data_IF_105377122269
#
_entry.id   IF_105377122269
#
_cell.length_a   1.000
_cell.length_b   1.000
_cell.length_c   1.000
_cell.angle_alpha   90.00
_cell.angle_beta   90.00
_cell.angle_gamma   90.00
#
_symmetry.space_group_name_H-M   'P 1'
#
loop_
_entity.id
_entity.type
_entity.pdbx_description
1 polymer ?
#
# COMPACT_ATOMS: atom_id res chain seq x y z
N UNK A 1 5.82 -5.68 -28.57
CA UNK A 1 4.57 -5.31 -29.09
C UNK A 1 3.77 -4.06 -28.49
N UNK A 2 3.36 -3.37 -29.23
CA UNK A 2 2.51 -1.50 -28.90
C UNK A 2 1.63 -2.21 -28.11
N UNK A 3 1.43 -1.07 -26.98
CA UNK A 3 0.06 -0.95 -25.92
C UNK A 3 -0.93 -0.93 -26.64
N UNK A 4 -1.79 -1.72 -26.62
CA UNK A 4 -3.21 -1.89 -27.33
C UNK A 4 -3.59 -0.54 -26.65
N UNK A 5 -4.84 0.63 -27.04
CA UNK A 5 -4.91 1.31 -27.24
C UNK A 5 -6.61 0.99 -26.81
N UNK A 6 -7.63 1.16 -25.84
CA UNK A 6 -9.08 1.82 -25.66
C UNK A 6 -8.85 2.89 -25.40
N UNK A 7 -10.57 3.09 -26.30
CA UNK A 7 -11.22 4.37 -25.55
C UNK A 7 -12.47 3.80 -25.11
N UNK A 8 -12.35 4.16 -23.75
CA UNK A 8 -13.15 3.88 -22.85
C UNK A 8 -14.21 4.60 -22.40
N UNK A 9 -15.91 4.33 -22.51
CA UNK A 9 -16.55 4.92 -21.56
C UNK A 9 -16.94 4.01 -20.56
N UNK A 10 -16.61 4.71 -19.20
CA UNK A 10 -16.92 4.10 -18.01
C UNK A 10 -17.47 5.21 -16.82
N UNK A 11 -17.54 5.95 -17.21
CA UNK A 11 -18.09 7.63 -16.13
C UNK A 11 -19.52 7.85 -16.33
N UNK A 12 -19.92 8.53 -15.29
CA UNK A 12 -21.30 9.00 -15.33
C UNK A 12 -21.56 10.23 -16.83
N UNK A 13 -20.51 10.99 -16.51
CA UNK A 13 -20.54 11.85 -17.44
C UNK A 13 -20.95 11.27 -18.58
N UNK A 14 -19.79 10.35 -19.36
CA UNK A 14 -20.13 9.63 -21.09
C UNK A 14 -21.78 8.81 -20.73
N UNK A 15 -22.12 8.22 -19.93
CA UNK A 15 -23.31 7.56 -19.88
C UNK A 15 -24.20 9.02 -20.27
N UNK A 16 -24.44 9.93 -19.60
CA UNK A 16 -25.35 11.00 -19.79
C UNK A 16 -24.97 11.69 -21.13
N UNK A 17 -23.90 11.93 -21.68
CA UNK A 17 -23.67 12.43 -22.79
C UNK A 17 -24.40 10.98 -24.01
N UNK A 18 -24.64 10.25 -23.78
CA UNK A 18 -25.68 9.37 -24.47
C UNK A 18 -27.46 9.50 -24.05
N UNK A 19 -27.85 8.75 -24.88
CA UNK A 19 -29.54 8.30 -24.54
C UNK A 19 -29.59 7.24 -23.75
N UNK A 20 -30.19 7.47 -22.72
CA UNK A 20 -30.72 6.10 -21.74
C UNK A 20 -32.67 5.77 -22.25
N UNK A 21 -32.85 4.88 -22.64
CA UNK A 21 -34.48 4.31 -22.84
C UNK A 21 -34.06 3.17 -21.82
N UNK A 22 -35.17 3.45 -20.96
CA UNK A 22 -35.63 2.05 -20.14
C UNK A 22 -34.43 1.66 -19.23
N UNK A 23 -33.09 2.94 -19.15
CA UNK A 23 -32.28 2.55 -18.48
C UNK A 23 -32.00 3.46 -17.56
N UNK A 24 -31.19 3.24 -16.14
CA UNK A 24 -30.67 4.26 -15.36
C UNK A 24 -29.24 4.31 -15.03
N UNK A 25 -28.70 5.23 -14.83
CA UNK A 25 -27.79 6.05 -14.03
C UNK A 25 -27.13 5.50 -12.70
N UNK A 26 -27.05 4.77 -11.92
CA UNK A 26 -26.34 4.43 -10.45
C UNK A 26 -25.09 4.13 -10.40
N UNK A 27 -24.34 4.84 -9.47
CA UNK A 27 -22.98 4.48 -9.04
C UNK A 27 -21.82 4.43 -10.48
N UNK A 28 -22.17 5.44 -11.14
CA UNK A 28 -20.98 5.68 -12.37
C UNK A 28 -21.35 4.49 -13.24
N UNK A 29 -22.30 3.06 -12.93
CA UNK A 29 -22.88 2.20 -13.87
C UNK A 29 -23.98 2.79 -14.90
N UNK A 30 -23.74 1.58 -15.64
CA UNK A 30 -25.57 1.63 -16.38
C UNK A 30 -26.02 0.44 -15.85
N UNK A 31 -27.48 0.75 -14.94
CA UNK A 31 -28.19 0.14 -14.45
C UNK A 31 -29.97 -0.37 -15.75
N UNK A 32 -30.62 -0.93 -15.59
CA UNK A 32 -32.03 -1.07 -15.98
C UNK A 32 -33.09 -0.23 -14.80
N UNK A 33 -33.85 0.75 -15.28
CA UNK A 33 -34.93 1.27 -14.84
C UNK A 33 -36.00 0.18 -14.09
N UNK A 34 -36.45 0.07 -13.03
CA UNK A 34 -37.38 -0.70 -12.84
C UNK A 34 -38.39 -1.04 -12.94
N UNK A 35 -38.99 -2.41 -13.72
CA UNK A 35 -39.94 -2.61 -14.61
C UNK A 35 -40.45 -4.08 -14.33
N UNK A 36 -41.58 -4.78 -13.46
CA UNK A 36 -42.33 -6.26 -13.39
C UNK A 36 -41.66 -7.23 -14.47
N UNK A 37 -41.23 -7.92 -14.41
CA UNK A 37 -40.85 -8.74 -15.54
C UNK A 37 -39.48 -8.94 -16.35
N UNK A 38 -39.72 -9.52 -17.69
CA UNK A 38 -38.59 -8.89 -18.96
C UNK A 38 -38.51 -7.70 -19.19
N UNK A 39 -37.61 -7.35 -19.03
CA UNK A 39 -36.73 -5.56 -18.89
C UNK A 39 -35.83 -5.61 -19.78
N UNK A 40 -36.63 -4.61 -20.88
CA UNK A 40 -35.59 -4.15 -22.05
C UNK A 40 -34.76 -2.86 -21.75
N UNK A 41 -33.66 -2.60 -22.00
CA UNK A 41 -33.66 -1.27 -21.91
C UNK A 41 -32.31 -0.84 -22.67
N UNK A 42 -32.30 0.00 -23.27
CA UNK A 42 -31.39 0.58 -24.69
C UNK A 42 -30.69 1.82 -24.75
N UNK A 43 -29.43 1.72 -24.55
CA UNK A 43 -28.26 2.76 -24.47
C UNK A 43 -27.81 3.29 -25.67
N UNK A 44 -27.42 4.59 -26.03
CA UNK A 44 -27.12 5.16 -27.10
C UNK A 44 -25.83 5.90 -26.90
N UNK A 45 -24.80 5.51 -27.41
CA UNK A 45 -23.30 5.98 -27.11
C UNK A 45 -23.24 7.90 -27.86
N UNK A 46 -22.76 8.34 -27.01
CA UNK A 46 -22.09 9.47 -27.90
C UNK A 46 -21.24 8.70 -28.53
N UNK A 47 -20.58 9.94 -29.24
CA UNK A 47 -19.34 8.86 -30.41
C UNK A 47 -18.26 9.55 -29.65
N UNK A 48 -17.99 7.78 -30.31
CA UNK A 48 -16.53 7.57 -30.19
C UNK A 48 -15.59 8.20 -31.18
N UNK A 49 -14.62 8.81 -30.66
CA UNK A 49 -13.29 9.84 -32.17
C UNK A 49 -12.37 9.58 -32.22
N UNK A 50 -11.56 8.67 -32.65
CA UNK A 50 -10.40 8.51 -33.25
C UNK A 50 -9.48 9.42 -33.58
N UNK A 51 -10.04 10.37 -33.86
CA UNK A 51 -9.43 11.49 -34.54
C UNK A 51 -8.86 11.82 -36.05
N UNK A 52 -8.72 10.21 -36.66
CA UNK A 52 -8.04 9.60 -37.62
C UNK A 52 -9.26 9.69 -38.67
N UNK A 53 -9.11 9.73 -40.05
CA UNK A 53 -10.22 9.93 -40.74
C UNK A 53 -9.73 8.21 -41.38
N UNK A 54 -11.03 7.44 -41.86
CA UNK A 54 -10.94 6.37 -42.13
C UNK A 54 -10.40 5.23 -41.24
N UNK A 55 -10.54 5.52 -40.18
CA UNK A 55 -9.98 4.76 -39.00
C UNK A 55 -10.88 3.29 -38.82
N UNK A 56 -9.89 2.46 -38.80
CA UNK A 56 -10.64 0.92 -38.68
C UNK A 56 -10.87 0.58 -37.26
N UNK A 57 -12.09 0.37 -36.42
CA UNK A 57 -12.62 -0.40 -35.24
C UNK A 57 -12.56 -1.99 -35.75
N UNK A 58 -11.46 -2.34 -34.17
CA UNK A 58 -11.54 -3.99 -34.67
C UNK A 58 -12.27 -4.63 -33.03
N UNK A 59 -12.53 -4.54 -32.79
CA UNK A 59 -13.12 -4.98 -31.48
C UNK A 59 -13.74 -3.66 -30.64
N UNK A 60 -15.14 -4.61 -29.87
CA UNK A 60 -15.86 -3.58 -28.31
C UNK A 60 -16.36 -4.40 -27.64
N UNK A 61 -15.96 -4.08 -26.81
CA UNK A 61 -15.76 -5.21 -25.32
C UNK A 61 -17.01 -4.21 -24.47
N UNK A 62 -17.84 -4.91 -23.15
CA UNK A 62 -19.15 -5.33 -22.68
C UNK A 62 -18.19 -5.41 -20.84
N UNK A 63 -17.88 -4.93 -20.12
CA UNK A 63 -17.53 -4.92 -18.71
C UNK A 63 -18.66 -4.35 -17.85
N UNK A 64 -19.07 -5.46 -16.89
CA UNK A 64 -19.93 -5.51 -16.09
C UNK A 64 -20.44 -6.52 -15.53
N UNK A 65 -21.63 -6.69 -14.57
CA UNK A 65 -22.01 -7.88 -13.81
C UNK A 65 -23.22 -7.87 -14.98
N UNK A 66 -23.18 -8.87 -16.02
CA UNK A 66 -24.12 -8.87 -17.26
C UNK A 66 -24.36 -11.15 -16.70
N UNK A 67 -25.53 -11.03 -16.32
CA UNK A 67 -26.06 -12.49 -16.09
C UNK A 67 -26.17 -13.18 -17.18
N UNK A 68 -26.07 -14.81 -16.88
CA UNK A 68 -25.63 -15.55 -18.09
C UNK A 68 -27.46 -15.51 -19.07
N UNK A 69 -28.77 -15.22 -18.39
CA UNK A 69 -29.66 -14.96 -19.36
C UNK A 69 -30.10 -13.47 -19.85
N UNK A 70 -28.77 -13.11 -19.76
CA UNK A 70 -28.92 -11.53 -20.47
C UNK A 70 -28.27 -11.77 -22.22
N UNK A 71 -29.81 -11.21 -22.63
CA UNK A 71 -29.42 -11.16 -24.33
C UNK A 71 -28.94 -9.87 -24.71
N UNK A 72 -27.85 -9.64 -25.09
CA UNK A 72 -27.18 -8.55 -25.71
C UNK A 72 -27.14 -8.40 -27.34
N UNK A 73 -27.84 -7.26 -27.22
CA UNK A 73 -27.75 -7.07 -28.80
C UNK A 73 -27.34 -5.65 -29.04
N UNK A 74 -25.67 -5.47 -29.82
CA UNK A 74 -25.14 -4.04 -30.30
C UNK A 74 -25.37 -3.97 -31.74
N UNK A 75 -25.89 -2.82 -31.91
CA UNK A 75 -25.46 -1.79 -32.97
C UNK A 75 -24.64 -1.35 -33.11
N UNK A 76 -23.86 -0.94 -34.32
CA UNK A 76 -22.91 0.06 -34.64
C UNK A 76 -22.94 0.88 -35.90
N UNK A 77 -22.33 2.36 -35.94
CA UNK A 77 -22.26 2.48 -36.88
C UNK A 77 -21.06 3.44 -36.87
N UNK A 78 -20.47 3.21 -38.13
CA UNK A 78 -19.45 4.07 -38.08
C UNK A 78 -19.05 5.42 -39.32
N UNK A 79 -18.52 6.57 -39.56
CA UNK A 79 -18.44 7.57 -40.49
C UNK A 79 -17.51 8.53 -39.80
N UNK A 80 -16.87 9.56 -41.08
CA UNK A 80 -16.12 10.22 -41.33
C UNK A 80 -16.22 11.57 -40.32
N UNK A 81 -17.77 11.44 -41.18
CA UNK A 81 -18.57 12.90 -40.56
C UNK A 81 -19.06 12.90 -38.83
N UNK A 82 -19.28 14.00 -38.13
CA UNK A 82 -20.06 14.24 -37.35
C UNK A 82 -21.46 14.21 -37.32
N UNK A 83 -22.11 13.68 -38.24
CA UNK A 83 -23.66 13.99 -38.65
C UNK A 83 -23.36 12.19 -40.03
N UNK A 84 -23.51 11.58 -39.52
CA UNK A 84 -23.22 10.30 -40.49
C UNK A 84 -24.72 10.29 -41.35
N UNK A 85 -24.38 10.11 -42.85
CA UNK A 85 -25.32 10.32 -43.26
C UNK A 85 -26.57 11.86 -43.65
N UNK A 86 -25.97 12.70 -42.92
CA UNK A 86 -26.65 14.46 -42.39
C UNK A 86 -27.57 14.16 -41.11
N UNK A 87 -27.67 13.06 -40.90
CA UNK A 87 -28.61 12.99 -39.64
C UNK A 87 -27.67 13.53 -38.09
N UNK A 88 -28.03 14.72 -37.34
CA UNK A 88 -27.95 15.42 -36.60
C UNK A 88 -27.75 14.28 -35.06
N UNK A 89 -26.83 12.98 -35.00
CA UNK A 89 -26.83 12.45 -33.84
C UNK A 89 -26.78 12.75 -32.48
N UNK A 90 -26.03 13.86 -32.35
CA UNK A 90 -25.92 14.65 -30.85
C UNK A 90 -27.38 15.62 -30.51
N UNK A 91 -27.84 16.10 -31.74
CA UNK A 91 -29.17 16.35 -31.27
C UNK A 91 -30.24 15.53 -31.11
N UNK A 92 -29.74 14.50 -31.87
CA UNK A 92 -30.91 13.45 -31.34
C UNK A 92 -31.11 12.59 -30.23
N UNK A 93 -29.86 12.39 -30.01
CA UNK A 93 -29.55 12.17 -28.68
C UNK A 93 -30.24 12.90 -27.12
N UNK A 94 -30.18 14.05 -27.51
CA UNK A 94 -30.53 15.15 -26.60
C UNK A 94 -32.32 14.92 -26.27
N UNK A 95 -32.73 15.02 -27.69
CA UNK A 95 -34.04 15.06 -27.98
C UNK A 95 -34.62 13.59 -27.97
N UNK A 96 -34.14 12.35 -27.73
CA UNK A 96 -34.34 11.27 -27.56
C UNK A 96 -34.94 10.48 -28.60
N UNK A 97 -34.88 10.67 -29.74
CA UNK A 97 -36.08 10.81 -31.38
C UNK A 97 -35.00 9.16 -31.07
N UNK A 98 -35.66 8.34 -30.87
CA UNK A 98 -35.28 6.53 -30.70
C UNK A 98 -35.48 6.15 -31.66
N UNK A 99 -36.27 6.32 -32.68
CA UNK A 99 -36.83 5.95 -34.32
C UNK A 99 -36.00 6.21 -35.32
N UNK A 100 -35.34 7.72 -35.28
CA UNK A 100 -34.21 8.34 -36.31
C UNK A 100 -32.65 7.35 -35.65
N UNK A 101 -32.61 7.36 -34.38
CA UNK A 101 -31.52 6.72 -33.96
C UNK A 101 -31.73 5.07 -34.41
N UNK A 102 -32.40 4.40 -34.29
CA UNK A 102 -32.14 3.19 -34.46
C UNK A 102 -32.36 2.72 -35.70
N UNK A 103 -32.24 3.98 -37.20
CA UNK A 103 -32.34 3.65 -38.42
C UNK A 103 -31.00 3.49 -39.16
N UNK A 104 -29.64 4.76 -37.70
CA UNK A 104 -28.62 4.29 -38.13
C UNK A 104 -27.30 3.22 -37.81
N UNK A 105 -28.31 2.16 -37.08
CA UNK A 105 -27.84 0.81 -36.30
C UNK A 105 -27.82 -0.10 -37.47
N UNK A 106 -27.43 -0.26 -38.88
CA UNK A 106 -27.88 -1.47 -39.65
C UNK A 106 -27.20 -2.71 -39.21
N UNK A 107 -25.56 -2.81 -38.77
CA UNK A 107 -25.00 -3.61 -38.34
C UNK A 107 -25.29 -4.37 -37.15
N UNK A 108 -26.08 -5.28 -36.74
CA UNK A 108 -26.07 -5.67 -35.31
C UNK A 108 -25.23 -6.60 -35.21
N UNK A 109 -24.60 -7.10 -33.89
CA UNK A 109 -23.82 -8.20 -33.28
C UNK A 109 -24.73 -8.50 -32.15
N UNK A 110 -23.98 -10.10 -31.77
CA UNK A 110 -24.71 -10.70 -30.27
C UNK A 110 -23.31 -11.04 -29.45
N UNK A 111 -23.66 -10.65 -27.89
CA UNK A 111 -22.56 -10.71 -27.09
C UNK A 111 -21.93 -9.89 -26.61
N UNK A 112 -21.33 -9.59 -25.51
CA UNK A 112 -20.32 -9.16 -24.79
C UNK A 112 -18.94 -8.44 -25.09
N UNK A 113 -18.33 -9.32 -25.96
CA UNK A 113 -17.00 -9.08 -26.78
C UNK A 113 -17.33 -9.49 -28.74
N UNK A 114 -17.64 -8.48 -29.32
CA UNK A 114 -17.50 -8.37 -30.64
C UNK A 114 -16.10 -7.53 -31.70
N UNK A 115 -16.27 -8.41 -32.56
CA UNK A 115 -15.07 -8.22 -33.65
C UNK A 115 -15.43 -7.08 -34.46
N UNK A 116 -15.21 -6.02 -34.99
CA UNK A 116 -15.94 -5.25 -35.45
C UNK A 116 -15.27 -5.46 -36.96
N UNK A 117 -15.83 -5.07 -37.99
CA UNK A 117 -15.15 -4.74 -39.33
C UNK A 117 -15.92 -3.16 -39.89
N UNK A 118 -16.02 -2.11 -39.06
CA UNK A 118 -16.60 -1.37 -39.67
C UNK A 118 -15.19 0.13 -39.46
N UNK A 119 -15.90 1.48 -40.21
CA UNK A 119 -14.59 2.31 -41.10
C UNK A 119 -14.92 3.45 -40.70
N UNK A 120 -14.35 4.65 -39.80
CA UNK A 120 -14.64 5.83 -40.02
C UNK A 120 -14.00 6.25 -38.49
N UNK A 121 -13.73 7.88 -38.72
CA UNK A 121 -13.33 8.66 -37.59
C UNK A 121 -14.19 8.06 -36.26
N UNK A 122 -15.72 8.57 -36.49
CA UNK A 122 -16.58 8.73 -35.33
C UNK A 122 -17.15 7.20 -35.33
N UNK A 123 -17.37 6.36 -34.19
CA UNK A 123 -17.94 5.05 -33.76
C UNK A 123 -18.79 5.77 -33.24
N UNK A 124 -20.48 5.19 -33.61
CA UNK A 124 -21.65 4.71 -32.38
C UNK A 124 -21.97 3.83 -31.66
N UNK A 125 -22.08 3.03 -30.92
CA UNK A 125 -22.99 2.06 -30.46
C UNK A 125 -24.34 2.09 -30.30
N UNK A 126 -25.52 1.02 -30.18
CA UNK A 126 -26.30 1.40 -29.65
C UNK A 126 -25.98 -0.19 -29.05
N UNK A 127 -26.45 -0.02 -27.64
CA UNK A 127 -26.28 -1.07 -26.47
C UNK A 127 -27.69 -1.85 -26.14
N UNK A 128 -28.41 -2.93 -26.56
CA UNK A 128 -29.75 -3.53 -26.00
C UNK A 128 -29.52 -4.79 -25.61
N UNK A 129 -30.29 -4.85 -24.35
CA UNK A 129 -30.01 -5.41 -22.86
C UNK A 129 -31.19 -5.85 -22.89
N UNK A 130 -31.51 -6.65 -22.44
CA UNK A 130 -32.90 -7.85 -22.49
C UNK A 130 -32.87 -9.30 -21.35
N UNK A 131 -33.47 -8.46 -20.37
CA UNK A 131 -32.50 -9.44 -18.91
C UNK A 131 -33.69 -9.72 -17.99
N UNK A 132 -33.76 -10.88 -17.20
CA UNK A 132 -34.69 -11.30 -15.92
C UNK A 132 -34.34 -10.65 -15.14
N UNK A 133 -35.72 -9.91 -14.02
CA UNK A 133 -35.05 -8.92 -13.22
C UNK A 133 -34.44 -9.82 -11.69
N UNK A 134 -34.27 -11.51 -12.02
CA UNK A 134 -34.17 -12.29 -11.10
C UNK A 134 -32.76 -11.63 -10.81
N UNK A 135 -31.59 -11.08 -11.29
CA UNK A 135 -30.26 -11.19 -11.04
C UNK A 135 -30.05 -9.31 -11.38
N UNK A 136 -29.20 -8.73 -10.62
CA UNK A 136 -28.62 -7.92 -11.02
C UNK A 136 -27.69 -7.39 -12.12
N UNK A 137 -28.34 -6.89 -13.19
CA UNK A 137 -27.27 -6.52 -14.04
C UNK A 137 -26.77 -4.65 -14.19
N UNK A 138 -25.59 -4.49 -14.34
CA UNK A 138 -24.69 -3.45 -14.46
C UNK A 138 -23.33 -3.73 -15.35
N UNK A 139 -23.74 -2.74 -16.03
CA UNK A 139 -22.41 -1.97 -17.07
C UNK A 139 -21.86 -1.18 -16.62
N UNK A 140 -20.39 -1.52 -16.50
CA UNK A 140 -19.13 -1.18 -15.82
C UNK A 140 -18.38 -0.22 -17.01
N UNK A 141 -18.41 -0.56 -18.13
CA UNK A 141 -18.01 -0.16 -19.31
C UNK A 141 -17.71 -0.63 -20.40
N UNK A 142 -17.74 0.40 -21.70
CA UNK A 142 -17.97 -0.68 -22.89
C UNK A 142 -16.77 0.29 -23.61
N UNK A 143 -16.07 -0.66 -23.77
CA UNK A 143 -14.38 -0.23 -24.40
C UNK A 143 -14.38 -0.03 -26.22
N UNK A 144 -13.70 0.75 -26.74
CA UNK A 144 -13.46 0.11 -28.46
C UNK A 144 -12.40 0.54 -28.57
N UNK A 145 -11.92 -0.57 -28.81
CA UNK A 145 -10.20 -1.07 -29.30
C UNK A 145 -10.14 0.27 -30.24
N UNK A 146 -8.92 1.25 -30.15
CA UNK A 146 -8.32 1.72 -31.43
C UNK A 146 -6.73 1.40 -31.74
N UNK A 147 -6.15 0.91 -31.01
CA UNK A 147 -4.88 0.26 -31.46
C UNK A 147 -3.91 -0.65 -31.07
N UNK A 148 -3.04 -1.43 -31.48
CA UNK A 148 -2.69 -2.36 -31.46
C UNK A 148 -2.30 -3.42 -32.37
N UNK A 149 -0.91 -4.13 -32.67
CA UNK A 149 -0.77 -5.28 -33.05
C UNK A 149 -1.88 -5.85 -33.18
N UNK A 150 -1.66 -6.37 -34.35
CA UNK A 150 -3.11 -8.41 -33.95
C UNK A 150 -1.92 -9.35 -34.27
N UNK A 151 -1.98 -10.26 -34.04
CA UNK A 151 -1.33 -11.75 -33.99
C UNK A 151 -0.65 -11.65 -35.26
N UNK A 152 -1.71 -11.42 -36.73
CA UNK A 152 -1.59 -11.39 -37.92
C UNK A 152 -0.75 -10.98 -38.41
N UNK A 153 -0.33 -9.70 -37.54
CA UNK A 153 0.63 -8.37 -38.35
C UNK A 153 1.75 -9.01 -38.45
N UNK A 154 2.48 -9.96 -37.48
CA UNK A 154 3.44 -10.50 -37.38
C UNK A 154 3.95 -11.83 -38.25
N UNK A 155 3.04 -12.14 -38.91
CA UNK A 155 3.24 -13.34 -39.99
C UNK A 155 3.63 -12.73 -41.29
N UNK A 156 4.40 -13.35 -41.87
CA UNK A 156 5.15 -13.23 -43.39
C UNK A 156 4.03 -13.13 -43.75
N UNK A 157 4.10 -11.88 -45.23
CA UNK A 157 3.12 -11.23 -45.93
C UNK A 157 2.53 -12.56 -46.80
N UNK A 158 3.06 -13.43 -47.14
CA UNK A 158 2.00 -14.97 -47.86
C UNK A 158 0.70 -15.49 -46.98
N UNK A 159 0.76 -15.22 -45.60
CA UNK A 159 0.01 -15.51 -44.54
C UNK A 159 -0.98 -14.52 -44.53
N UNK A 160 -1.04 -13.66 -44.85
CA UNK A 160 -1.53 -12.35 -44.50
C UNK A 160 -2.65 -11.77 -45.91
N UNK A 161 -2.75 -13.22 -46.60
CA UNK A 161 -3.93 -13.06 -48.10
C UNK A 161 -5.32 -12.83 -47.37
N UNK A 162 -5.97 -11.79 -48.29
CA UNK A 162 -7.56 -11.81 -47.78
C UNK A 162 -7.63 -10.95 -46.56
N UNK A 163 -6.88 -10.14 -46.06
CA UNK A 163 -6.57 -9.19 -45.02
C UNK A 163 -7.42 -10.07 -44.08
N UNK A 164 -8.28 -8.78 -43.53
CA UNK A 164 -8.90 -9.12 -41.67
C UNK A 164 -10.16 -9.65 -41.60
N UNK A 165 -10.83 -9.53 -43.13
CA UNK A 165 -12.09 -11.10 -43.81
C UNK A 165 -10.97 -12.74 -43.37
N UNK A 166 -9.82 -12.61 -44.05
CA UNK A 166 -9.23 -13.76 -44.27
C UNK A 166 -9.55 -14.66 -43.20
N UNK A 167 -9.86 -16.06 -43.00
CA UNK A 167 -9.95 -17.21 -42.13
C UNK A 167 -8.48 -17.23 -40.61
N UNK A 168 -7.47 -16.85 -41.64
CA UNK A 168 -6.39 -16.71 -40.89
C UNK A 168 -6.46 -15.52 -39.51
N UNK A 169 -7.02 -14.24 -40.51
CA UNK A 169 -6.74 -13.16 -38.99
C UNK A 169 -8.06 -13.41 -38.04
N UNK A 170 -9.43 -13.57 -38.53
CA UNK A 170 -10.40 -14.36 -37.37
C UNK A 170 -9.55 -15.41 -36.75
N UNK A 171 -9.26 -16.04 -37.37
CA UNK A 171 -8.59 -17.77 -36.38
C UNK A 171 -7.54 -17.02 -35.26
N UNK A 172 -6.65 -15.88 -35.68
CA UNK A 172 -5.88 -15.17 -34.44
C UNK A 172 -6.33 -14.51 -33.57
N UNK A 173 -7.66 -13.86 -33.95
CA UNK A 173 -8.38 -13.26 -33.19
C UNK A 173 -8.55 -13.69 -31.93
N UNK A 174 -9.00 -15.45 -31.90
CA UNK A 174 -9.49 -15.91 -30.72
C UNK A 174 -8.06 -16.03 -29.65
N UNK A 175 -6.63 -16.09 -30.26
CA UNK A 175 -5.57 -15.73 -29.07
C UNK A 175 -5.08 -14.79 -28.80
N UNK A 176 -5.76 -13.67 -30.25
CA UNK A 176 -5.37 -12.28 -29.35
C UNK A 176 -5.99 -12.17 -28.32
N UNK A 177 -7.16 -12.12 -28.17
CA UNK A 177 -7.92 -11.81 -27.23
C UNK A 177 -7.79 -12.56 -26.08
N UNK A 178 -7.45 -14.08 -26.41
CA UNK A 178 -6.67 -14.56 -24.65
C UNK A 178 -5.55 -14.18 -24.35
N UNK A 179 -4.47 -13.64 -25.26
CA UNK A 179 -3.01 -12.86 -24.81
C UNK A 179 -3.16 -11.51 -24.38
N UNK A 180 -3.97 -10.83 -24.58
CA UNK A 180 -5.02 -9.69 -24.09
C UNK A 180 -5.29 -9.83 -22.70
N UNK A 181 -5.96 -10.73 -22.45
CA UNK A 181 -6.42 -10.78 -21.13
C UNK A 181 -5.17 -11.11 -20.00
N UNK A 182 -4.95 -12.05 -20.22
CA UNK A 182 -3.86 -12.39 -19.67
C UNK A 182 -2.82 -11.22 -19.73
N UNK A 183 -1.84 -10.57 -20.42
CA UNK A 183 -1.67 -9.70 -20.41
C UNK A 183 -2.30 -8.39 -19.38
N UNK A 184 -3.47 -8.18 -19.83
CA UNK A 184 -3.76 -6.93 -18.74
C UNK A 184 -3.76 -7.36 -17.77
N UNK A 185 -4.19 -8.97 -17.01
CA UNK A 185 -3.78 -9.16 -16.03
C UNK A 185 -2.41 -9.13 -14.94
N UNK A 186 -1.55 -9.51 -16.21
CA UNK A 186 -0.07 -9.41 -15.46
C UNK A 186 0.17 -7.42 -15.65
N UNK A 187 -0.15 -6.88 -15.90
CA UNK A 187 -0.35 -5.40 -16.35
C UNK A 187 -1.10 -5.00 -14.97
N UNK A 188 -1.91 -5.72 -14.32
CA UNK A 188 -2.56 -5.64 -13.00
C UNK A 188 -1.98 -5.92 -11.95
N UNK A 189 -1.04 -7.04 -12.13
CA UNK A 189 -0.25 -7.96 -10.88
C UNK A 189 0.24 -6.82 -10.06
N UNK A 190 0.87 -5.54 -10.51
CA UNK A 190 1.40 -4.98 -9.02
C UNK A 190 0.36 -4.34 -8.31
N UNK A 191 -0.24 -4.03 -8.68
CA UNK A 191 -1.71 -3.42 -8.01
C UNK A 191 -2.22 -4.52 -7.11
N UNK A 192 -1.92 -5.73 -6.93
CA UNK A 192 -2.21 -6.94 -5.87
C UNK A 192 -1.47 -6.26 -4.71
N UNK A 193 -0.06 -5.84 -4.47
CA UNK A 193 0.71 -5.47 -3.76
C UNK A 193 0.58 -4.08 -2.80
N UNK A 194 -0.65 -3.76 -3.23
CA UNK A 194 -1.12 -2.43 -2.54
C UNK A 194 -1.81 -2.83 -1.49
N UNK A 195 -1.40 -2.76 -0.28
CA UNK A 195 -2.23 -3.25 1.48
C UNK A 195 -3.57 -2.44 1.08
N UNK A 196 -3.60 -0.68 0.74
CA UNK A 196 -4.88 -0.50 1.04
C UNK A 196 -5.79 -1.14 -0.05
N UNK A 197 -5.38 -1.56 -1.44
CA UNK A 197 -6.44 -2.12 -2.42
C UNK A 197 -6.60 -3.78 -1.83
N UNK A 198 -5.52 -4.51 -1.53
CA UNK A 198 -5.64 -5.57 -1.42
C UNK A 198 -6.97 -5.80 -0.07
N UNK A 199 -7.88 -7.10 -0.27
CA UNK A 199 -8.87 -7.70 -0.10
C UNK A 199 -8.69 -9.09 0.57
N UNK A 200 -9.32 -9.19 1.38
CA UNK A 200 -9.36 -11.12 2.15
C UNK A 200 -8.37 -11.77 2.14
N UNK A 201 -8.06 -12.97 0.87
CA UNK A 201 -6.98 -13.71 1.35
C UNK A 201 -5.70 -12.94 0.90
N UNK A 202 -5.67 -12.19 -0.23
CA UNK A 202 -4.11 -11.20 -1.20
C UNK A 202 -4.09 -10.50 0.07
N UNK A 203 -4.67 -9.52 1.16
CA UNK A 203 -4.36 -9.13 2.41
C UNK A 203 -3.67 -10.21 3.41
N UNK A 204 -4.16 -10.88 3.80
CA UNK A 204 -3.83 -12.15 4.49
C UNK A 204 -2.34 -12.26 3.89
N UNK A 205 -2.42 -12.56 2.82
CA UNK A 205 -0.49 -13.02 1.94
C UNK A 205 0.19 -12.13 2.53
N UNK A 206 -0.24 -11.23 1.99
CA UNK A 206 0.34 -9.50 2.53
C UNK A 206 0.86 -9.36 3.90
N UNK A 207 0.03 -9.83 5.00
CA UNK A 207 0.44 -9.59 6.39
C UNK A 207 1.49 -10.90 6.77
N UNK A 208 1.35 -11.92 5.80
CA UNK A 208 2.08 -13.01 6.41
C UNK A 208 3.51 -12.78 6.49
N UNK A 209 3.88 -11.52 5.11
CA UNK A 209 5.17 -11.51 4.99
C UNK A 209 5.86 -10.47 5.89
N UNK A 210 4.90 -9.59 6.92
CA UNK A 210 5.63 -8.99 8.02
C UNK A 210 5.19 -9.84 9.31
N UNK A 211 4.87 -10.62 8.89
CA UNK A 211 4.57 -11.77 10.68
C UNK A 211 3.48 -11.18 11.48
N UNK A 212 2.46 -10.43 10.16
CA UNK A 212 1.78 -10.24 11.68
C UNK A 212 0.53 -10.84 11.72
N UNK A 213 -0.51 -10.87 12.84
CA UNK A 213 -1.23 -11.48 13.42
C UNK A 213 -2.19 -11.67 12.48
N UNK A 214 -2.89 -12.75 11.70
CA UNK A 214 -4.29 -12.66 11.10
C UNK A 214 -5.41 -13.17 11.53
N UNK A 215 -5.40 -14.04 12.50
CA UNK A 215 -6.35 -14.38 13.67
C UNK A 215 -7.61 -13.40 14.12
N UNK A 216 -8.63 -13.68 13.58
CA UNK A 216 -9.97 -13.27 14.11
C UNK A 216 -9.66 -11.42 13.54
N UNK A 217 -8.81 -11.05 12.47
CA UNK A 217 -8.90 -9.24 12.50
C UNK A 217 -10.18 -8.88 11.38
N UNK A 218 -10.32 -8.24 11.11
CA UNK A 218 -10.98 -7.69 9.75
C UNK A 218 -10.34 -6.74 9.21
N UNK A 219 -10.39 -6.82 7.92
CA UNK A 219 -9.67 -6.10 6.37
C UNK A 219 -9.05 -4.49 7.14
N UNK A 220 -9.68 -4.46 7.68
CA UNK A 220 -10.12 -2.91 8.23
C UNK A 220 -8.60 -2.65 9.45
N UNK A 221 -8.66 -3.96 10.33
CA UNK A 221 -7.95 -4.15 11.75
C UNK A 221 -6.43 -4.67 11.08
N UNK A 222 -6.51 -5.44 10.19
CA UNK A 222 -4.93 -6.17 9.57
C UNK A 222 -4.57 -4.98 8.76
N UNK A 223 -4.98 -4.29 8.21
CA UNK A 223 -4.16 -2.89 7.55
C UNK A 223 -3.65 -2.31 8.52
N UNK A 224 -4.30 -1.91 9.82
CA UNK A 224 -3.79 -1.34 10.63
C UNK A 224 -2.66 -2.42 11.70
N UNK A 225 -2.52 -3.08 11.62
CA UNK A 225 -1.58 -4.21 11.98
C UNK A 225 -0.26 -4.37 11.29
N UNK A 226 -0.41 -4.57 10.35
CA UNK A 226 0.69 -4.35 8.89
C UNK A 226 1.45 -2.87 9.36
N UNK A 227 0.39 -2.44 9.43
CA UNK A 227 1.14 -0.73 9.55
C UNK A 227 2.38 -0.53 10.72
N UNK A 228 1.60 -1.22 11.96
CA UNK A 228 1.94 -0.91 13.05
C UNK A 228 3.27 -1.90 13.23
N UNK A 229 2.89 -3.09 12.74
CA UNK A 229 4.52 -4.61 12.60
C UNK A 229 5.57 -4.04 11.68
N UNK A 230 4.92 -3.09 10.46
CA UNK A 230 6.28 -2.80 10.03
C UNK A 230 6.85 -1.57 10.10
N UNK A 231 6.25 -0.70 11.02
CA UNK A 231 7.07 0.40 11.89
C UNK A 231 7.56 -0.11 13.20
N UNK A 232 7.14 -0.83 13.91
CA UNK A 232 7.73 -1.78 15.06
C UNK A 232 8.95 -2.20 14.23
N UNK A 233 9.39 -3.23 13.09
CA UNK A 233 10.30 -3.79 12.33
C UNK A 233 10.90 -2.98 11.68
N UNK A 234 10.89 -1.69 11.25
CA UNK A 234 11.87 -0.50 10.74
C UNK A 234 12.71 0.17 11.79
N UNK A 235 12.49 -0.29 13.32
CA UNK A 235 13.17 0.56 14.35
C UNK A 235 13.42 -0.80 15.09
N UNK A 236 13.01 -1.84 15.07
CA UNK A 236 13.31 -2.85 15.84
C UNK A 236 15.10 -3.27 15.49
N UNK A 237 15.78 -2.89 16.35
CA UNK A 237 17.23 -4.01 16.35
C UNK A 237 18.07 -1.69 16.29
N UNK A 238 17.56 -0.90 16.34
CA UNK A 238 18.34 0.51 15.80
C UNK A 238 18.30 0.65 17.22
N UNK A 239 19.63 2.14 17.38
CA UNK A 239 19.84 2.75 18.53
C UNK A 239 18.50 2.76 19.38
N UNK A 240 17.62 3.65 18.21
CA UNK A 240 16.79 4.04 19.14
C UNK A 240 15.30 3.17 19.40
N UNK A 241 15.05 2.13 18.72
CA UNK A 241 14.46 0.98 19.22
C UNK A 241 14.39 0.52 20.57
N UNK A 242 16.31 -0.17 20.37
CA UNK A 242 16.55 -0.73 21.49
C UNK A 242 16.60 0.17 23.02
N UNK A 243 16.75 1.55 22.49
CA UNK A 243 16.64 2.30 23.80
C UNK A 243 14.99 1.85 24.41
N UNK A 244 14.06 2.59 23.41
CA UNK A 244 12.40 2.42 23.49
C UNK A 244 12.21 0.86 24.20
N UNK A 245 12.63 0.02 23.88
CA UNK A 245 12.55 -1.25 23.67
C UNK A 245 13.05 -1.34 25.89
N UNK A 246 14.33 -1.32 25.69
CA UNK A 246 14.59 -1.42 27.55
C UNK A 246 13.98 -0.52 28.50
N UNK A 247 13.64 0.87 27.97
CA UNK A 247 12.74 1.84 28.50
C UNK A 247 10.98 0.94 28.98
N UNK A 248 10.88 0.38 27.94
CA UNK A 248 9.46 -0.08 28.41
C UNK A 248 9.88 -1.36 29.27
N UNK A 249 10.70 -2.52 29.55
CA UNK A 249 11.31 -2.66 30.07
C UNK A 249 11.70 -2.96 31.38
N UNK A 250 11.95 -1.83 32.00
CA UNK A 250 12.29 -1.20 33.06
C UNK A 250 11.79 -0.03 33.72
N UNK A 251 11.14 0.35 32.90
CA UNK A 251 10.54 1.53 33.31
C UNK A 251 11.80 2.76 33.00
N UNK A 252 12.78 2.63 33.11
CA UNK A 252 14.04 3.88 33.24
C UNK A 252 14.35 4.32 32.05
N UNK A 253 14.72 5.30 31.14
CA UNK A 253 15.83 5.55 29.98
C UNK A 253 17.42 4.74 30.59
N UNK A 254 17.60 4.40 29.41
CA UNK A 254 19.01 3.85 29.68
C UNK A 254 19.87 4.59 28.34
N UNK A 255 21.07 5.22 28.38
CA UNK A 255 22.04 5.80 27.72
C UNK A 255 22.54 4.50 26.89
N UNK A 256 22.50 5.00 25.83
CA UNK A 256 23.47 3.59 24.56
C UNK A 256 24.24 4.39 24.47
N UNK A 257 25.47 3.92 24.29
CA UNK A 257 26.82 4.17 24.37
C UNK A 257 27.38 2.91 23.17
N UNK A 258 27.70 3.49 21.56
CA UNK A 258 28.32 3.01 20.48
C UNK A 258 29.78 2.88 20.87
N UNK A 259 30.50 1.61 20.21
CA UNK A 259 32.23 1.73 19.88
C UNK A 259 32.83 2.45 19.41
N UNK A 260 32.12 3.18 18.26
CA UNK A 260 32.52 4.14 17.51
C UNK A 260 32.42 5.58 18.22
N UNK A 261 31.61 5.65 18.96
CA UNK A 261 31.66 6.95 19.80
C UNK A 261 32.78 7.28 20.76
N UNK A 262 33.69 6.38 21.31
CA UNK A 262 34.78 6.21 21.64
C UNK A 262 36.13 5.74 21.48
N UNK A 263 35.77 5.35 19.97
CA UNK A 263 36.55 5.05 19.36
C UNK A 263 38.15 5.79 19.20
N UNK A 264 37.60 7.17 18.94
CA UNK A 264 38.78 8.13 18.98
C UNK A 264 39.85 8.17 20.00
N UNK A 265 39.06 8.39 21.45
CA UNK A 265 39.77 8.28 22.62
C UNK A 265 40.52 6.81 22.94
N UNK A 266 39.94 5.63 22.58
CA UNK A 266 40.63 4.24 22.50
C UNK A 266 41.75 4.14 21.29
N UNK A 267 41.75 5.17 20.47
CA UNK A 267 43.12 5.08 19.56
C UNK A 267 44.20 6.39 19.59
N UNK A 268 43.50 7.45 19.88
CA UNK A 268 44.66 8.39 20.24
C UNK A 268 44.65 9.34 21.75
N UNK A 269 43.50 9.13 22.40
CA UNK A 269 43.30 9.80 23.39
C UNK A 269 44.33 9.61 24.83
N UNK A 270 44.41 10.18 25.63
CA UNK A 270 45.81 10.86 26.63
C UNK A 270 45.08 9.49 27.48
N UNK A 271 44.14 9.02 27.87
CA UNK A 271 43.38 7.87 28.58
C UNK A 271 43.14 6.45 28.03
N UNK A 272 43.51 6.08 26.68
CA UNK A 272 43.51 5.12 26.12
C UNK A 272 43.07 3.67 26.80
N UNK A 273 44.28 3.96 27.90
CA UNK A 273 44.26 2.24 28.81
C UNK A 273 42.55 2.01 28.85
N UNK A 274 42.60 3.53 29.88
CA UNK A 274 40.72 3.78 30.51
C UNK A 274 40.07 3.22 29.70
N UNK A 275 39.67 4.06 28.68
CA UNK A 275 39.16 3.45 27.57
C UNK A 275 38.69 2.49 27.14
N UNK A 276 39.92 2.04 27.32
CA UNK A 276 40.22 0.13 26.12
C UNK A 276 39.48 -0.68 27.55
N UNK A 277 39.71 -0.45 28.83
CA UNK A 277 39.60 -1.17 29.66
C UNK A 277 37.69 -0.84 29.61
N UNK A 278 37.79 0.36 29.51
CA UNK A 278 35.89 0.00 30.29
C UNK A 278 34.96 -0.25 28.93
N UNK A 279 35.54 -0.02 27.94
CA UNK A 279 34.86 -0.21 26.47
C UNK A 279 35.34 -1.20 25.40
N UNK A 280 36.63 -1.90 25.80
CA UNK A 280 37.13 -2.38 25.02
C UNK A 280 37.44 -2.51 23.59
N UNK A 281 37.68 -2.96 22.87
CA UNK A 281 38.24 -3.04 21.36
C UNK A 281 37.00 -3.33 20.14
N UNK A 282 36.23 -4.52 20.75
CA UNK A 282 35.24 -4.90 19.83
C UNK A 282 34.22 -3.79 19.46
N UNK A 283 34.46 -3.28 18.08
CA UNK A 283 32.91 -2.46 16.89
C UNK A 283 32.04 -3.12 17.10
N UNK A 284 31.39 -4.52 17.64
CA UNK A 284 30.07 -4.62 17.18
C UNK A 284 29.70 -4.90 18.23
N UNK A 285 30.10 -3.73 19.68
CA UNK A 285 29.92 -3.65 20.80
C UNK A 285 29.08 -2.43 21.49
N UNK A 286 28.32 -2.59 21.96
CA UNK A 286 27.09 -1.32 22.37
C UNK A 286 27.18 -1.53 23.91
N UNK A 287 27.09 -0.72 24.80
CA UNK A 287 27.27 -0.39 26.36
C UNK A 287 25.97 0.30 26.47
N UNK A 288 25.20 -0.56 27.45
CA UNK A 288 23.98 0.40 28.25
C UNK A 288 24.19 0.93 29.57
N UNK A 289 24.49 2.19 30.02
CA UNK A 289 24.56 2.47 31.46
C UNK A 289 23.29 3.07 31.98
N UNK A 290 23.19 2.33 32.79
CA UNK A 290 21.59 2.47 33.78
C UNK A 290 21.88 2.39 35.19
N UNK A 291 20.90 3.17 35.64
CA UNK A 291 21.23 3.43 37.12
C UNK A 291 21.24 2.00 37.98
N UNK A 292 21.74 1.66 38.51
CA UNK A 292 21.58 0.62 39.77
C UNK A 292 20.33 0.29 40.70
N UNK A 293 19.63 1.49 40.57
CA UNK A 293 18.27 1.55 41.57
C UNK A 293 17.04 1.09 40.12
N UNK A 294 17.44 0.93 39.15
CA UNK A 294 16.71 0.81 37.75
C UNK A 294 16.00 -0.91 37.93
N UNK A 295 16.75 -1.62 38.61
CA UNK A 295 17.08 -3.24 39.15
C UNK A 295 16.90 -3.07 40.53
N UNK A 296 15.92 -4.22 41.11
CA UNK A 296 15.12 -4.71 42.45
C UNK A 296 16.89 -5.73 42.60
N UNK A 297 17.00 -6.37 41.95
CA UNK A 297 17.56 -7.34 42.31
C UNK A 297 19.08 -7.77 40.98
N UNK A 298 20.00 -8.29 41.47
CA UNK A 298 20.94 -8.47 40.25
C UNK A 298 20.71 -9.48 38.79
N UNK A 299 19.51 -10.55 39.47
CA UNK A 299 19.26 -11.32 38.46
C UNK A 299 17.85 -10.71 37.67
N UNK A 300 17.16 -9.44 37.74
CA UNK A 300 16.91 -8.55 36.92
C UNK A 300 17.73 -7.90 35.83
N UNK A 301 18.77 -7.74 36.13
CA UNK A 301 19.94 -6.86 35.38
C UNK A 301 20.45 -8.38 34.33
N UNK A 302 20.72 -9.32 34.64
CA UNK A 302 21.03 -10.39 33.95
C UNK A 302 20.03 -11.25 33.04
N UNK A 303 18.19 -10.57 33.50
CA UNK A 303 17.42 -11.56 32.73
C UNK A 303 17.03 -10.03 31.53
N UNK A 304 17.55 -9.42 31.96
CA UNK A 304 17.32 -8.02 30.67
C UNK A 304 18.13 -8.13 29.83
N UNK A 305 19.52 -8.63 30.13
CA UNK A 305 20.39 -8.75 28.38
C UNK A 305 20.26 -9.89 28.03
N UNK A 306 19.73 -11.47 29.05
CA UNK A 306 19.93 -12.69 28.34
C UNK A 306 18.37 -12.03 27.51
N UNK A 307 17.31 -11.33 27.81
CA UNK A 307 16.30 -11.09 26.75
C UNK A 307 16.71 -9.97 25.69
N UNK A 308 17.30 -8.98 25.74
CA UNK A 308 18.17 -8.06 24.86
C UNK A 308 18.79 -8.63 24.11
N UNK A 309 19.64 -9.83 24.53
CA UNK A 309 20.81 -10.67 23.42
C UNK A 309 19.43 -11.55 22.75
N UNK A 310 18.47 -11.74 22.92
CA UNK A 310 17.67 -12.52 21.90
C UNK A 310 17.00 -11.78 20.76
N UNK A 311 16.81 -10.54 21.21
CA UNK A 311 16.79 -9.14 20.08
C UNK A 311 17.58 -8.98 19.02
N UNK A 312 18.63 -9.12 19.36
CA UNK A 312 19.84 -8.66 18.53
C UNK A 312 20.48 -9.28 17.45
N UNK A 313 20.84 -8.56 16.89
CA UNK A 313 21.72 -9.01 15.53
C UNK A 313 22.86 -10.25 16.05
N UNK A 314 22.42 -10.99 15.46
CA UNK A 314 23.85 -12.73 15.69
C UNK A 314 25.62 -12.20 15.94
N UNK A 315 25.67 -10.54 14.82
CA UNK A 315 27.30 -10.23 15.24
C UNK A 315 27.35 -8.87 16.24
N UNK A 316 26.44 -8.35 16.75
CA UNK A 316 26.06 -7.35 17.74
C UNK A 316 26.28 -7.73 19.40
N UNK A 317 26.75 -7.15 20.40
CA UNK A 317 27.04 -7.66 21.56
C UNK A 317 26.48 -6.46 22.24
N UNK A 318 25.10 -6.63 23.54
CA UNK A 318 25.58 -5.74 24.24
C UNK A 318 25.99 -6.03 26.05
N UNK A 319 26.62 -4.78 26.86
CA UNK A 319 26.95 -5.37 27.74
C UNK A 319 26.20 -4.14 28.92
N UNK A 320 25.94 -4.33 29.77
CA UNK A 320 25.04 -3.82 30.74
C UNK A 320 26.55 -2.83 32.05
N UNK A 321 26.09 -1.80 32.13
CA UNK A 321 26.78 -1.31 33.49
C UNK A 321 26.44 -0.19 34.10
N UNK A 322 26.29 -0.60 34.77
CA UNK A 322 25.22 -0.02 36.02
C UNK A 322 26.14 1.00 37.04
N UNK A 323 25.58 1.99 37.19
CA UNK A 323 25.94 3.67 37.62
C UNK A 323 24.74 3.22 38.96
N UNK A 324 26.33 3.75 39.64
CA UNK A 324 26.03 3.78 40.96
C UNK A 324 25.90 5.08 41.56
N UNK A 325 25.30 5.53 42.11
CA UNK A 325 25.14 7.30 42.73
C UNK A 325 26.34 7.43 44.15
N UNK A 326 27.94 7.31 43.45
CA UNK A 326 28.50 7.25 44.41
C UNK A 326 30.40 7.41 44.07
N UNK A 327 30.72 8.59 44.55
CA UNK A 327 32.32 8.60 44.47
C UNK A 327 33.58 8.13 44.92
N UNK A 328 34.24 7.14 44.42
CA UNK A 328 35.25 6.66 45.20
C UNK A 328 36.17 6.92 44.41
N UNK A 329 37.27 7.16 44.93
CA UNK A 329 39.06 7.46 44.97
C UNK A 329 39.07 6.29 43.78
N UNK A 330 39.66 6.28 42.83
CA UNK A 330 40.47 5.26 42.00
C UNK A 330 38.97 4.69 41.05
N UNK A 331 37.86 4.80 41.30
CA UNK A 331 36.98 3.93 40.43
C UNK A 331 36.54 5.10 39.35
N UNK A 332 35.57 4.41 38.46
CA UNK A 332 35.12 5.36 37.00
C UNK A 332 34.18 5.91 37.78
N UNK A 333 33.84 7.45 37.81
CA UNK A 333 32.48 8.10 37.56
C UNK A 333 32.27 9.21 36.24
N UNK A 334 31.08 8.98 36.06
CA UNK A 334 31.17 9.69 34.64
C UNK A 334 29.99 10.88 35.09
N UNK A 335 30.79 12.32 35.15
CA UNK A 335 30.33 13.91 35.73
C UNK A 335 28.81 14.06 35.26
N UNK A 336 28.09 14.71 35.96
CA UNK A 336 27.05 14.97 35.34
C UNK A 336 26.18 13.57 34.93
N UNK A 337 26.42 12.46 35.43
CA UNK A 337 25.70 11.09 35.27
C UNK A 337 25.58 10.45 37.13
N UNK A 338 26.57 10.05 37.26
CA UNK A 338 26.47 9.50 38.12
C UNK A 338 27.60 10.13 39.44
N UNK A 339 28.10 11.19 39.19
CA UNK A 339 28.86 11.85 39.98
C UNK A 339 27.95 12.45 41.08
N UNK A 340 27.76 11.91 42.21
CA UNK A 340 27.03 12.71 42.89
C UNK A 340 28.38 13.19 44.35
N UNK A 341 28.38 14.13 45.12
CA UNK A 341 28.41 14.22 46.65
C UNK A 341 27.23 13.99 47.38
N UNK A 342 28.12 12.63 48.64
CA UNK A 342 26.95 12.02 49.57
C UNK A 342 26.44 13.54 50.13
N UNK A 343 25.20 13.16 50.39
CA UNK A 343 24.17 14.23 51.24
C UNK A 343 24.53 14.01 53.18
N UNK A 344 24.43 14.74 53.63
CA UNK A 344 24.46 14.60 55.14
C UNK A 344 23.66 13.87 55.53
N UNK A 345 24.01 12.61 55.80
CA UNK A 345 22.93 11.87 57.00
C UNK A 345 23.33 11.57 58.04
N UNK A 346 22.84 12.08 58.99
CA UNK A 346 22.86 11.39 60.51
C UNK A 346 23.15 10.58 60.77
N UNK A 347 24.81 10.24 61.32
CA UNK A 347 24.81 9.21 62.13
C UNK A 347 23.70 8.76 63.13
N UNK A 348 22.93 7.59 62.97
CA UNK A 348 22.52 6.86 64.57
C UNK A 348 23.46 5.96 64.44
N UNK A 349 23.46 5.61 65.25
CA UNK A 349 24.65 4.16 65.69
C UNK A 349 23.44 3.18 66.02
N UNK A 350 22.65 2.53 65.43
CA UNK A 350 21.97 1.47 66.24
C UNK A 350 22.27 0.12 65.58
N UNK A 351 21.66 -0.83 66.05
CA UNK A 351 22.44 -2.26 65.81
C UNK A 351 21.88 -2.84 64.44
N UNK A 352 21.26 -2.54 63.50
CA UNK A 352 20.39 -2.30 62.28
C UNK A 352 20.96 -0.92 61.17
N UNK A 353 21.74 -0.25 61.89
CA UNK A 353 22.44 0.84 60.78
C UNK A 353 23.91 0.43 60.19
N UNK A 354 23.41 0.09 58.64
CA UNK A 354 24.97 0.09 58.08
C UNK A 354 25.24 1.90 57.70
N UNK A 355 26.37 2.18 57.55
CA UNK A 355 26.49 3.51 57.63
C UNK A 355 26.50 3.38 56.25
N UNK A 356 26.18 4.75 55.20
CA UNK A 356 25.73 4.99 54.18
C UNK A 356 27.25 4.98 53.33
N UNK A 357 28.01 4.32 51.92
CA UNK A 357 29.40 4.60 51.86
C UNK A 357 29.88 5.83 51.16
N UNK A 358 28.50 6.57 51.01
CA UNK A 358 28.87 8.22 51.12
C UNK A 358 28.47 9.41 52.34
N UNK A 359 28.28 8.66 53.42
CA UNK A 359 28.21 9.69 54.86
C UNK A 359 29.39 10.00 54.82
N UNK A 360 29.83 11.61 54.92
CA UNK A 360 30.33 12.65 55.53
C UNK A 360 29.94 12.50 57.59
N UNK A 361 30.80 11.79 58.05
CA UNK A 361 31.11 12.12 59.55
C UNK A 361 31.47 13.44 60.13
N UNK A 362 30.55 14.33 60.70
CA UNK A 362 30.22 15.77 60.83
C UNK A 362 30.43 15.15 62.58
N UNK A 363 30.84 16.09 63.21
CA UNK A 363 30.37 16.02 65.01
C UNK A 363 29.54 17.00 64.81
N UNK A 364 28.72 16.97 65.57
CA UNK A 364 27.49 17.93 65.88
C UNK A 364 27.30 19.49 66.04
N UNK A 365 29.29 20.08 65.88
CA UNK A 365 29.85 21.31 66.88
C UNK A 365 29.71 22.21 65.34
N UNK A 366 29.08 22.49 64.30
CA UNK A 366 29.08 23.51 62.93
C UNK A 366 27.53 23.30 62.35
N UNK A 367 27.11 24.16 63.30
CA UNK A 367 25.88 25.25 62.70
C UNK A 367 25.89 26.22 63.82
N UNK A 368 26.07 27.21 64.57
CA UNK A 368 26.28 28.23 64.89
C UNK A 368 26.73 29.55 64.20
N UNK A 369 26.12 29.28 62.95
CA UNK A 369 25.34 30.73 62.49
C UNK A 369 25.26 31.56 63.12
N UNK A 370 25.63 32.81 63.53
CA UNK A 370 24.69 33.78 64.11
C UNK A 370 23.76 34.30 63.24
N UNK A 371 22.62 35.05 63.50
CA UNK A 371 22.00 35.10 62.58
C UNK A 371 23.11 37.26 62.26
N UNK A 372 22.90 37.33 61.16
CA UNK A 372 24.10 38.87 60.71
C UNK A 372 22.29 39.22 60.55
N UNK A 373 22.35 40.31 61.61
CA UNK A 373 21.14 41.59 61.38
C UNK A 373 21.64 42.66 60.60
N UNK A 374 21.54 42.69 59.83
CA UNK A 374 20.78 44.07 59.06
C UNK A 374 20.51 44.03 57.28
#
# INVERSE_FOLDING_TARGET
MQRRSFITMNSEAHWRAGFCDKMEIAGGCLTPGAGGGVARGVWYSPAFDSRERDFEWTRLTLEGQLPENTLISVGVCASNASDPGGVPVKRLLREGRVRELDALFEERYEGADLLLSCRGRYLWVRLELVFAESAPLMVRAVRAQYQGDHMADYLPACYRLGGRESFGWRFLSIFDSLSLDLEEAVYHTAGLFDVERAQGEMLRFLASWVDADVQGLTDSQLREEISRTVRAGSLAQTPWGIRALVKLWTKSEPILLEHWQVEEMIKKGRDRALYSQLYGSNPNQFFLLMEETAFRDPGEADRLLERLERALPANVTAKLVLLRKSTYLDWHTYLGINSGIGGYAPALINESAAIRYDTMIGGDDHDKSEPVSD
#
